data_IF_087020131391
#
_entry.id   IF_087020131391
#
_cell.length_a   1.000
_cell.length_b   1.000
_cell.length_c   1.000
_cell.angle_alpha   90.00
_cell.angle_beta   90.00
_cell.angle_gamma   90.00
#
_symmetry.space_group_name_H-M   'P 1'
#
loop_
_entity.id
_entity.type
_entity.pdbx_description
1 polymer ?
#
# COMPACT_ATOMS: atom_id res chain seq x y z
N UNK A 1 -22.57 -2.75 4.04
CA UNK A 1 -22.02 -2.45 5.44
C UNK A 1 -21.10 -2.26 5.29
N UNK A 2 -20.96 -0.04 5.94
CA UNK A 2 -19.47 0.36 6.25
C UNK A 2 -18.73 0.00 7.66
N UNK A 3 -18.12 -1.28 7.48
CA UNK A 3 -17.51 -1.54 8.65
C UNK A 3 -16.79 -0.33 9.19
N UNK A 4 -16.99 0.46 10.20
CA UNK A 4 -16.33 1.38 11.01
C UNK A 4 -15.26 1.28 11.81
N UNK A 5 -14.32 0.28 11.42
CA UNK A 5 -13.16 -0.49 12.18
C UNK A 5 -11.96 0.15 11.76
N UNK A 6 -11.33 1.03 12.38
CA UNK A 6 -9.49 1.95 12.39
C UNK A 6 -9.12 0.42 12.29
N UNK A 7 -7.82 0.15 11.84
CA UNK A 7 -7.79 -0.98 12.01
C UNK A 7 -6.06 0.07 12.13
N UNK A 8 -5.24 -0.45 13.35
CA UNK A 8 -3.86 0.20 13.80
C UNK A 8 -2.72 0.25 12.92
N UNK A 9 -1.84 0.95 12.40
CA UNK A 9 -1.28 0.50 11.47
C UNK A 9 -1.92 0.79 9.63
N UNK A 10 -3.20 0.81 9.71
CA UNK A 10 -3.57 0.84 8.42
C UNK A 10 -4.79 2.03 7.90
N UNK A 11 -4.54 2.60 8.77
CA UNK A 11 -5.58 4.12 9.51
C UNK A 11 -5.12 4.91 7.54
N UNK A 12 -4.26 4.83 6.70
CA UNK A 12 -4.14 5.83 5.89
C UNK A 12 -4.83 5.11 5.05
N UNK A 13 -5.05 3.73 4.70
CA UNK A 13 -5.69 3.06 3.62
C UNK A 13 -7.39 2.40 3.59
N UNK A 14 -8.00 2.67 2.54
CA UNK A 14 -9.50 2.16 2.63
C UNK A 14 -9.54 0.34 2.62
N UNK A 15 -9.66 -0.09 3.60
CA UNK A 15 -10.52 -1.69 2.84
C UNK A 15 -11.45 -1.89 2.04
N UNK A 16 -11.42 -2.80 1.15
CA UNK A 16 -12.27 -2.99 0.19
C UNK A 16 -12.84 -3.76 0.62
N UNK A 17 -12.16 -5.34 1.16
CA UNK A 17 -12.36 -6.44 1.70
C UNK A 17 -11.83 -7.28 2.50
N UNK A 18 -12.40 -7.78 2.85
CA UNK A 18 -11.55 -8.51 4.36
C UNK A 18 -12.26 -9.99 4.37
N UNK A 19 -11.60 -10.87 4.71
CA UNK A 19 -11.54 -12.42 4.76
C UNK A 19 -10.04 -13.48 5.50
N UNK A 20 -10.70 -14.53 5.51
CA UNK A 20 -10.08 -14.68 6.30
C UNK A 20 -9.44 -16.06 5.41
N UNK A 21 -8.32 -17.08 4.79
CA UNK A 21 -8.17 -18.15 4.57
C UNK A 21 -7.28 -18.93 5.16
N UNK A 22 -7.00 -20.25 5.50
CA UNK A 22 -6.00 -21.18 6.30
C UNK A 22 -5.27 -20.38 7.27
N UNK A 23 -6.12 -19.45 8.50
CA UNK A 23 -5.64 -18.99 9.60
C UNK A 23 -5.03 -17.69 9.63
N UNK A 24 -4.97 -17.15 7.61
CA UNK A 24 -4.26 -15.86 7.51
C UNK A 24 -5.38 -15.19 7.35
N UNK A 25 -5.08 -13.52 7.70
CA UNK A 25 -5.83 -12.41 7.35
C UNK A 25 -5.90 -11.69 6.21
N UNK A 26 -6.50 -11.91 5.23
CA UNK A 26 -6.58 -11.28 3.97
C UNK A 26 -7.45 -9.95 3.40
N UNK A 27 -6.65 -8.93 3.61
CA UNK A 27 -7.02 -6.89 3.53
C UNK A 27 -7.02 -7.09 2.57
N UNK A 28 -7.94 -6.50 1.32
CA UNK A 28 -7.69 -6.13 0.45
C UNK A 28 -7.83 -4.43 0.42
N UNK A 29 -6.90 -3.67 0.05
CA UNK A 29 -6.76 -2.36 0.12
C UNK A 29 -6.68 -1.35 -0.81
N UNK A 30 -6.82 0.17 -0.54
CA UNK A 30 -6.66 0.59 -1.72
C UNK A 30 -6.59 2.55 -1.10
N UNK A 31 -5.74 3.12 -1.14
CA UNK A 31 -5.31 4.50 -1.20
C UNK A 31 -6.61 4.89 -1.26
N UNK A 32 -7.06 6.08 -0.11
CA UNK A 32 -7.54 7.40 -0.91
C UNK A 32 -7.29 7.93 -2.53
N UNK A 33 -8.08 8.47 -3.49
CA UNK A 33 -7.43 9.26 -4.50
C UNK A 33 -6.83 10.06 -4.53
N UNK A 34 -5.92 10.59 -5.08
CA UNK A 34 -5.36 12.10 -4.77
C UNK A 34 -4.77 12.32 -6.59
N UNK A 35 -4.92 13.63 -6.26
CA UNK A 35 -4.19 13.96 -7.80
C UNK A 35 -2.94 14.11 -7.26
N UNK A 36 -1.58 13.35 -8.75
CA UNK A 36 -0.45 13.23 -8.56
C UNK A 36 0.26 14.32 -9.72
N UNK A 37 1.02 14.78 -9.31
CA UNK A 37 1.54 15.79 -10.42
C UNK A 37 2.99 14.73 -11.23
N UNK A 38 2.88 14.87 -12.55
CA UNK A 38 4.38 14.40 -13.27
C UNK A 38 5.32 14.49 -13.19
N UNK A 39 6.07 13.19 -12.24
CA UNK A 39 7.40 13.23 -11.66
C UNK A 39 8.49 13.66 -13.03
N UNK A 40 8.07 13.69 -14.66
CA UNK A 40 8.96 14.75 -15.34
C UNK A 40 8.39 16.06 -16.12
N UNK A 41 7.39 16.33 -15.85
CA UNK A 41 7.26 17.85 -16.13
C UNK A 41 5.90 18.63 -15.37
N UNK A 42 6.38 18.08 -14.54
CA UNK A 42 5.31 18.55 -13.30
C UNK A 42 3.94 18.94 -13.35
N UNK A 43 3.18 18.64 -14.64
CA UNK A 43 2.36 19.17 -14.87
C UNK A 43 0.75 18.03 -14.28
N UNK A 44 0.10 19.11 -13.75
CA UNK A 44 -1.44 18.34 -13.23
C UNK A 44 -2.78 18.45 -14.37
N UNK A 45 -3.39 17.76 -14.36
CA UNK A 45 -3.70 16.38 -13.47
C UNK A 45 -3.43 15.33 -14.53
N UNK A 46 -3.02 13.78 -13.76
CA UNK A 46 -2.75 12.70 -14.88
C UNK A 46 -4.55 11.63 -14.60
N UNK A 47 -4.59 11.14 -15.17
CA UNK A 47 -5.60 9.90 -15.60
C UNK A 47 -5.02 8.72 -15.08
N UNK A 48 -5.82 7.76 -14.37
CA UNK A 48 -5.67 6.62 -13.53
C UNK A 48 -5.57 5.94 -15.57
N UNK A 49 -4.70 5.43 -15.23
CA UNK A 49 -4.09 4.75 -16.62
C UNK A 49 -4.61 3.12 -16.69
N UNK A 50 -4.38 2.51 -15.20
CA UNK A 50 -4.98 0.56 -14.99
C UNK A 50 -3.88 0.59 -13.17
N UNK A 51 -5.03 -0.54 -13.08
CA UNK A 51 -5.18 -0.93 -11.84
C UNK A 51 -4.04 -1.98 -11.60
N UNK A 52 -3.49 -1.86 -10.93
CA UNK A 52 -2.55 -3.35 -10.61
C UNK A 52 -2.59 -4.04 -8.88
N UNK A 53 -2.66 -5.31 -8.88
CA UNK A 53 -3.12 -5.53 -7.73
C UNK A 53 -1.36 -6.04 -6.61
N UNK A 54 -0.93 -6.23 -5.97
CA UNK A 54 0.24 -5.71 -5.25
C UNK A 54 0.11 -6.81 -3.81
N UNK A 55 0.49 -8.56 -3.57
CA UNK A 55 0.58 -8.38 -2.37
C UNK A 55 1.53 -7.86 -1.50
N UNK A 56 1.23 -7.55 -0.14
CA UNK A 56 1.79 -7.21 0.49
C UNK A 56 2.07 -8.24 2.12
N UNK A 57 3.15 -8.45 2.75
CA UNK A 57 3.31 -9.13 4.08
C UNK A 57 3.43 -7.93 4.80
N UNK A 58 2.60 -8.09 6.02
CA UNK A 58 2.32 -7.34 6.93
C UNK A 58 2.16 -7.69 8.43
N UNK A 59 2.28 -7.03 9.32
CA UNK A 59 2.32 -7.00 10.97
C UNK A 59 0.91 -7.59 11.36
N UNK A 60 0.82 -8.58 12.29
CA UNK A 60 0.28 -9.35 12.30
C UNK A 60 -1.31 -8.25 13.00
N UNK A 61 -1.99 -8.21 11.98
CA UNK A 61 -3.81 -7.67 12.74
C UNK A 61 -4.51 -9.05 13.67
N UNK A 62 -4.66 -8.42 14.71
CA UNK A 62 -5.47 -9.02 15.56
C UNK A 62 -4.73 -10.31 16.58
N UNK A 63 -3.37 -10.65 16.78
CA UNK A 63 -2.44 -11.62 16.66
C UNK A 63 -2.97 -12.69 15.48
N UNK A 64 -2.62 -12.58 14.35
CA UNK A 64 -2.95 -13.16 13.45
C UNK A 64 -2.05 -12.49 11.53
N UNK A 65 -1.38 -13.96 11.21
CA UNK A 65 -0.66 -12.91 9.86
C UNK A 65 -1.74 -12.65 8.70
N UNK A 66 -1.19 -11.82 8.38
CA UNK A 66 -2.10 -10.74 7.83
C UNK A 66 -1.09 -10.16 6.19
N UNK A 67 -1.98 -10.48 5.43
CA UNK A 67 -1.80 -10.11 3.78
C UNK A 67 -2.64 -9.09 3.53
N UNK A 68 -1.77 -7.98 2.99
CA UNK A 68 -2.51 -6.92 2.36
C UNK A 68 -2.35 -7.33 0.82
N UNK A 69 -3.56 -7.18 0.11
CA UNK A 69 -3.95 -7.12 -1.32
C UNK A 69 -4.05 -5.57 -1.58
N UNK A 70 -3.09 -4.99 -2.08
CA UNK A 70 -3.18 -3.76 -2.37
C UNK A 70 -3.11 -3.23 -3.58
N UNK A 71 -4.36 -2.67 -4.15
CA UNK A 71 -4.95 -2.33 -5.36
C UNK A 71 -4.02 -0.90 -5.56
N UNK A 72 -3.04 -0.91 -6.33
CA UNK A 72 -2.30 0.42 -6.96
C UNK A 72 -2.47 0.42 -8.14
N UNK A 73 -3.29 1.89 -8.24
CA UNK A 73 -3.17 2.80 -9.37
C UNK A 73 -1.93 3.59 -9.92
N UNK A 74 -1.95 3.59 -11.17
CA UNK A 74 -0.93 3.76 -12.51
C UNK A 74 -1.60 5.05 -13.09
N UNK A 75 -1.02 5.86 -12.72
CA UNK A 75 -1.02 7.33 -13.41
C UNK A 75 -0.48 7.25 -14.73
N UNK A 76 -1.10 8.02 -15.96
CA UNK A 76 -0.36 8.41 -17.01
C UNK A 76 -0.72 10.21 -17.15
N UNK A 77 0.53 10.83 -17.74
CA UNK A 77 0.75 12.15 -17.98
C UNK A 77 -0.15 12.10 -19.04
N UNK A 78 -1.16 13.39 -19.26
CA UNK A 78 -1.61 13.45 -20.24
C UNK A 78 -1.01 14.64 -21.16
N UNK A 79 -0.59 14.92 -21.21
CA UNK A 79 0.89 16.01 -21.63
C UNK A 79 1.03 15.10 -23.09
N UNK A 80 0.65 15.20 -24.30
CA UNK A 80 0.97 14.58 -25.31
C UNK A 80 2.31 14.31 -25.62
N UNK A 81 3.66 15.43 -25.21
CA UNK A 81 4.57 14.99 -25.24
C UNK A 81 5.45 14.45 -24.15
N UNK A 82 4.75 14.24 -23.19
CA UNK A 82 5.53 13.66 -21.92
C UNK A 82 4.85 12.04 -21.71
N UNK A 83 3.43 11.85 -21.50
CA UNK A 83 2.73 10.41 -21.95
C UNK A 83 3.24 9.78 -20.77
N UNK A 84 4.55 10.18 -19.42
CA UNK A 84 4.94 9.14 -18.82
C UNK A 84 4.01 8.36 -17.68
N UNK A 85 4.07 7.02 -17.35
CA UNK A 85 3.54 6.11 -16.20
C UNK A 85 4.41 6.08 -15.22
N UNK A 86 3.25 6.20 -14.38
CA UNK A 86 3.96 6.08 -12.51
C UNK A 86 2.59 5.77 -12.14
N UNK A 87 3.29 5.53 -10.11
CA UNK A 87 2.90 5.09 -9.56
C UNK A 87 2.70 5.98 -8.30
N UNK A 88 0.98 6.24 -7.97
CA UNK A 88 0.73 6.91 -6.46
C UNK A 88 1.55 7.19 -5.54
N UNK A 89 1.73 8.14 -5.19
CA UNK A 89 2.64 7.81 -3.63
C UNK A 89 1.72 6.89 -2.55
N UNK A 90 2.48 6.41 -1.59
CA UNK A 90 2.20 5.34 -0.98
C UNK A 90 2.85 5.40 -0.14
N UNK A 91 2.44 5.69 1.26
CA UNK A 91 2.88 5.43 3.15
C UNK A 91 2.75 3.95 3.05
N UNK A 92 2.12 2.92 2.96
CA UNK A 92 2.05 1.82 3.53
C UNK A 92 3.44 0.85 2.84
N UNK A 93 3.57 0.97 1.47
CA UNK A 93 4.85 0.23 1.06
C UNK A 93 5.64 1.11 -0.10
N UNK A 94 7.01 0.87 -0.07
CA UNK A 94 7.91 1.46 -0.14
C UNK A 94 8.06 0.83 -1.89
N UNK A 95 8.72 1.85 -2.79
CA UNK A 95 8.81 1.32 -4.15
C UNK A 95 9.43 0.00 -4.11
N UNK A 96 9.10 -0.41 -4.79
CA UNK A 96 9.56 -2.41 -5.61
C UNK A 96 9.74 -3.09 -4.09
N UNK A 97 9.17 -2.59 -3.23
CA UNK A 97 9.03 -3.59 -2.12
C UNK A 97 7.57 -4.55 -1.63
N UNK A 98 8.14 -5.50 -1.23
CA UNK A 98 6.78 -6.76 -1.01
C UNK A 98 6.76 -6.49 0.74
N UNK A 99 7.15 -6.14 1.42
CA UNK A 99 6.86 -5.50 3.04
C UNK A 99 6.13 -4.26 3.21
N UNK A 100 5.29 -3.87 3.86
CA UNK A 100 4.89 -2.77 4.66
C UNK A 100 6.43 -1.85 5.47
N UNK A 101 6.05 -0.68 5.50
CA UNK A 101 7.05 0.27 5.83
C UNK A 101 6.96 -0.18 7.40
N UNK A 102 5.71 -0.32 8.09
CA UNK A 102 5.37 -1.25 9.74
C UNK A 102 5.93 -2.54 9.77
N UNK A 103 5.88 -3.51 8.90
CA UNK A 103 6.59 -4.44 8.57
C UNK A 103 8.14 -4.51 8.80
N UNK A 104 8.88 -3.70 8.30
CA UNK A 104 10.19 -3.36 8.28
C UNK A 104 10.78 -2.69 9.41
N UNK A 105 9.87 -1.99 10.06
CA UNK A 105 9.90 -1.17 10.76
C UNK A 105 9.99 -2.73 12.46
N UNK A 106 9.35 -3.34 12.39
CA UNK A 106 8.81 -4.00 13.54
C UNK A 106 10.49 -5.38 13.92
N UNK A 107 10.65 -5.92 12.25
CA UNK A 107 11.91 -6.55 11.68
C UNK A 107 13.04 -5.51 12.35
N UNK A 108 13.21 -4.54 12.50
CA UNK A 108 14.66 -3.63 12.70
C UNK A 108 14.14 -3.81 14.51
N UNK A 109 13.17 -4.08 14.75
CA UNK A 109 13.47 -3.36 16.29
C UNK A 109 14.06 -5.16 16.72
N UNK A 110 13.52 -6.35 16.12
CA UNK A 110 13.57 -7.40 16.71
C UNK A 110 15.07 -7.72 16.38
N UNK A 111 15.66 -7.29 15.46
CA UNK A 111 16.97 -6.96 14.95
C UNK A 111 18.10 -7.01 16.21
N UNK A 112 17.62 -5.75 16.53
CA UNK A 112 18.18 -4.62 17.72
C UNK A 112 18.32 -5.64 19.14
N UNK A 113 17.15 -5.97 19.12
CA UNK A 113 16.33 -6.88 20.02
C UNK A 113 17.82 -7.95 20.09
N UNK A 114 17.87 -8.87 19.03
CA UNK A 114 18.83 -9.77 18.84
C UNK A 114 20.13 -9.96 18.56
N UNK A 115 20.80 -8.52 18.67
CA UNK A 115 22.08 -8.24 18.72
C UNK A 115 22.39 -7.50 20.29
N UNK A 116 21.19 -7.57 21.03
CA UNK A 116 22.14 -6.85 22.40
C UNK A 116 21.42 -8.04 23.49
N UNK A 117 21.22 -8.99 23.45
CA UNK A 117 21.75 -10.57 24.13
C UNK A 117 22.61 -11.48 23.14
#
# INVERSE_FOLDING_TARGET
MYSNITLPGLEGVIVTKAYQKEGIYHLHVELERQPHSCSKCHQMPQTVHNYRMQKIQHTQAFGRDTHLFYRKRCYICKEATCQKQFYEDNTLVARNQRQSVEFNQALSIELIHAKHF
#
